data_IF_375743231034
#
_entry.id   IF_375743231034
#
_cell.length_a   1.000
_cell.length_b   1.000
_cell.length_c   1.000
_cell.angle_alpha   90.00
_cell.angle_beta   90.00
_cell.angle_gamma   90.00
#
_symmetry.space_group_name_H-M   'P 1'
#
loop_
_entity.id
_entity.type
_entity.pdbx_description
1 polymer ?
#
# COMPACT_ATOMS: atom_id res chain seq x y z
N UNK A 1 -1.95 -7.90 3.62
CA UNK A 1 -2.07 -7.44 4.62
C UNK A 1 -1.25 -6.70 5.19
N UNK A 2 0.07 -6.69 5.78
CA UNK A 2 0.97 -5.78 6.06
C UNK A 2 1.12 -4.54 5.06
N UNK A 3 1.27 -4.68 3.91
CA UNK A 3 1.61 -3.63 2.86
C UNK A 3 0.55 -2.25 3.54
N UNK A 4 -1.05 -3.10 3.41
CA UNK A 4 -1.52 -2.23 3.73
C UNK A 4 -2.14 -1.48 5.06
N UNK A 5 -1.68 -2.05 5.76
CA UNK A 5 -1.82 -1.45 7.98
C UNK A 5 -0.35 -1.72 7.80
N UNK A 6 0.63 -1.17 7.98
CA UNK A 6 2.61 -2.04 8.61
C UNK A 6 2.22 -2.44 10.05
N UNK A 7 1.17 -2.19 11.10
CA UNK A 7 0.89 -2.39 12.43
C UNK A 7 0.54 -4.36 12.19
N UNK A 8 0.26 -4.56 11.12
CA UNK A 8 -0.42 -6.07 11.38
C UNK A 8 1.11 -6.68 10.44
N UNK A 9 2.11 -6.48 10.56
CA UNK A 9 3.17 -7.06 10.10
C UNK A 9 3.91 -7.99 11.37
N UNK A 10 3.16 -7.59 12.45
CA UNK A 10 3.97 -8.56 13.76
C UNK A 10 2.77 -9.79 13.32
N UNK A 11 1.62 -9.82 12.50
CA UNK A 11 0.83 -11.35 12.38
C UNK A 11 1.73 -11.72 11.38
N UNK A 12 2.68 -11.80 11.23
CA UNK A 12 3.79 -12.60 9.79
C UNK A 12 4.59 -13.53 11.00
N UNK A 13 4.68 -14.82 10.56
CA UNK A 13 5.78 -15.65 10.05
C UNK A 13 6.86 -15.30 10.42
N UNK A 14 7.99 -15.73 11.59
CA UNK A 14 9.20 -15.09 10.91
C UNK A 14 9.65 -15.51 10.11
N UNK A 15 11.14 -15.38 8.95
CA UNK A 15 11.31 -15.67 7.61
C UNK A 15 10.51 -16.16 6.64
N UNK A 16 9.37 -15.28 6.60
CA UNK A 16 8.75 -15.42 5.35
C UNK A 16 9.28 -14.78 4.31
N UNK A 17 9.16 -15.30 3.01
CA UNK A 17 9.45 -15.01 1.44
C UNK A 17 8.39 -15.08 1.10
N UNK A 18 7.83 -14.36 0.23
CA UNK A 18 6.45 -14.40 -0.71
C UNK A 18 6.72 -13.30 -1.92
N UNK A 19 6.89 -14.33 -2.90
CA UNK A 19 6.90 -14.02 -4.21
C UNK A 19 5.75 -14.36 -5.25
N UNK A 20 5.60 -13.64 -6.39
CA UNK A 20 4.23 -13.28 -6.99
C UNK A 20 4.80 -12.64 -8.43
N UNK A 21 4.04 -13.34 -9.44
CA UNK A 21 4.20 -12.69 -10.57
C UNK A 21 3.17 -13.40 -11.32
N UNK A 22 2.68 -12.18 -11.79
CA UNK A 22 0.83 -12.01 -12.59
C UNK A 22 1.48 -11.86 -13.94
N UNK A 23 0.95 -11.78 -15.12
CA UNK A 23 0.39 -11.71 -16.79
C UNK A 23 -0.30 -11.33 -16.86
N UNK A 24 -0.69 -9.93 -17.47
CA UNK A 24 -2.15 -9.51 -18.05
C UNK A 24 -2.04 -9.36 -19.38
N UNK A 25 -3.16 -9.22 -19.66
CA UNK A 25 -3.04 -9.26 -21.03
C UNK A 25 -2.79 -8.15 -21.47
N UNK A 26 -2.26 -7.57 -22.93
CA UNK A 26 -1.51 -6.42 -23.43
C UNK A 26 -0.36 -6.53 -22.82
N UNK A 27 0.55 -7.39 -22.66
CA UNK A 27 2.15 -7.78 -22.57
C UNK A 27 2.24 -7.03 -21.09
N UNK A 28 1.07 -6.90 -20.21
CA UNK A 28 1.67 -6.27 -18.93
C UNK A 28 2.23 -7.20 -17.59
N UNK A 29 3.12 -7.04 -17.41
CA UNK A 29 3.83 -8.00 -16.25
C UNK A 29 3.65 -7.31 -15.32
N UNK A 30 2.97 -8.28 -13.89
CA UNK A 30 3.79 -7.44 -12.35
C UNK A 30 4.10 -8.79 -11.89
N UNK A 31 5.35 -7.91 -10.99
CA UNK A 31 6.13 -8.67 -10.17
C UNK A 31 6.33 -8.07 -8.79
N UNK A 32 6.28 -8.95 -7.46
CA UNK A 32 6.47 -8.91 -6.42
C UNK A 32 7.41 -9.86 -5.49
N UNK A 33 7.82 -9.08 -4.71
CA UNK A 33 8.67 -9.69 -3.85
C UNK A 33 8.48 -9.49 -2.33
N UNK A 34 8.12 -10.23 -1.17
CA UNK A 34 8.39 -9.41 0.10
C UNK A 34 9.67 -10.42 0.82
N UNK A 35 9.91 -10.14 1.90
CA UNK A 35 10.47 -10.59 3.43
C UNK A 35 10.56 -10.20 4.07
N UNK A 36 10.22 -11.12 5.32
CA UNK A 36 9.92 -10.53 6.49
C UNK A 36 10.37 -11.33 7.72
N UNK A 37 10.96 -10.80 8.42
CA UNK A 37 12.09 -11.28 9.91
C UNK A 37 11.46 -10.87 10.95
N UNK A 38 11.18 -11.33 12.15
CA UNK A 38 10.93 -10.80 13.35
C UNK A 38 12.47 -10.63 14.40
N UNK A 39 12.66 -9.42 14.79
CA UNK A 39 13.53 -8.92 15.51
C UNK A 39 13.55 -8.80 16.77
N UNK A 40 13.92 -9.92 17.40
CA UNK A 40 13.75 -9.76 19.14
C UNK A 40 12.26 -10.58 19.47
N UNK A 41 11.66 -10.42 20.53
CA UNK A 41 10.29 -10.75 20.94
C UNK A 41 9.56 -9.96 20.73
N UNK A 42 9.22 -8.62 20.19
CA UNK A 42 8.46 -7.67 20.10
C UNK A 42 8.22 -6.57 19.00
N UNK A 43 9.43 -6.85 17.73
CA UNK A 43 9.97 -5.87 17.10
C UNK A 43 9.57 -7.29 15.43
N UNK A 44 9.13 -6.90 14.47
CA UNK A 44 9.04 -7.32 13.32
C UNK A 44 9.46 -6.13 11.92
N UNK A 45 10.52 -6.25 11.04
CA UNK A 45 10.68 -5.62 9.85
C UNK A 45 10.55 -6.64 8.67
N UNK A 46 10.35 -5.64 7.68
CA UNK A 46 10.11 -6.66 6.11
C UNK A 46 10.37 -5.47 5.28
N UNK A 47 10.93 -6.08 4.38
CA UNK A 47 10.98 -5.38 2.76
C UNK A 47 10.14 -5.75 1.65
N UNK A 48 9.70 -4.91 1.07
CA UNK A 48 8.94 -5.42 -0.23
C UNK A 48 9.77 -4.76 -1.55
N UNK A 49 9.13 -5.28 -2.77
CA UNK A 49 9.94 -4.82 -3.91
C UNK A 49 8.57 -4.79 -4.93
N UNK A 50 8.20 -3.95 -5.41
CA UNK A 50 7.05 -4.39 -6.45
C UNK A 50 7.54 -4.11 -8.03
N UNK A 51 7.10 -4.57 -9.09
CA UNK A 51 7.39 -3.91 -10.27
C UNK A 51 6.71 -4.11 -11.06
N UNK A 52 5.93 -3.45 -12.10
CA UNK A 52 4.80 -2.96 -12.95
C UNK A 52 5.82 -2.71 -14.29
N UNK A 53 5.07 -3.68 -15.18
CA UNK A 53 5.78 -3.30 -16.39
C UNK A 53 4.43 -3.11 -17.25
N UNK A 54 3.83 -1.98 -17.69
CA UNK A 54 2.79 -2.11 -18.92
C UNK A 54 2.88 -2.29 -20.44
N UNK A 55 4.29 -2.93 -20.88
CA UNK A 55 4.48 -3.39 -21.76
C UNK A 55 4.55 -1.98 -23.41
N UNK A 56 4.58 -2.74 -24.07
CA UNK A 56 4.50 -1.37 -25.34
C UNK A 56 3.07 -0.49 -25.52
N UNK A 57 2.84 0.16 -25.11
CA UNK A 57 1.58 1.38 -25.25
C UNK A 57 1.90 2.15 -26.60
N UNK A 58 1.11 2.03 -27.47
CA UNK A 58 0.98 2.42 -29.01
C UNK A 58 0.54 4.42 -28.41
N UNK A 59 1.32 4.86 -28.60
CA UNK A 59 1.07 6.60 -29.25
C UNK A 59 0.17 6.90 -30.58
N UNK A 60 -0.76 7.25 -30.42
CA UNK A 60 -1.94 7.46 -30.94
C UNK A 60 -1.80 9.34 -31.11
N UNK A 61 -2.14 10.05 -32.71
CA UNK A 61 -2.46 11.92 -32.62
C UNK A 61 -3.61 11.36 -32.35
N UNK A 62 -4.45 12.69 -31.99
CA UNK A 62 -6.19 12.86 -32.11
C UNK A 62 -6.78 12.38 -33.39
N UNK A 63 -5.99 12.33 -34.20
CA UNK A 63 -6.58 11.79 -35.69
C UNK A 63 -6.72 10.65 -35.37
N UNK A 64 -6.38 9.65 -34.14
CA UNK A 64 -5.74 8.18 -34.29
C UNK A 64 -4.78 7.53 -35.07
N UNK A 65 -4.11 8.10 -35.50
CA UNK A 65 -3.22 7.90 -36.15
C UNK A 65 -2.00 7.05 -35.33
N UNK A 66 -1.35 5.79 -35.73
CA UNK A 66 -0.16 5.41 -34.85
C UNK A 66 0.92 6.25 -34.79
N UNK A 67 1.43 6.60 -34.30
CA UNK A 67 2.77 7.48 -34.47
C UNK A 67 4.40 6.90 -33.72
N UNK A 68 4.02 6.29 -32.51
CA UNK A 68 5.10 5.28 -32.52
C UNK A 68 4.48 4.25 -31.11
N UNK A 69 5.83 3.85 -30.51
CA UNK A 69 5.10 2.93 -29.46
C UNK A 69 5.92 3.60 -27.88
N UNK A 70 6.17 3.55 -26.66
CA UNK A 70 6.32 4.01 -25.73
C UNK A 70 6.54 2.63 -24.46
N UNK A 71 7.41 2.97 -23.68
CA UNK A 71 7.23 2.01 -22.72
C UNK A 71 6.81 2.45 -20.95
N UNK A 72 6.05 2.02 -20.36
CA UNK A 72 6.03 2.48 -19.25
C UNK A 72 6.26 1.66 -17.79
N UNK A 73 7.02 2.27 -16.56
CA UNK A 73 7.47 0.89 -15.76
C UNK A 73 7.12 1.94 -14.13
N UNK A 74 6.69 1.24 -13.19
CA UNK A 74 6.81 1.24 -11.94
C UNK A 74 7.90 0.10 -11.30
N UNK A 75 8.43 1.39 -10.21
CA UNK A 75 8.99 0.24 -9.47
C UNK A 75 9.28 0.97 -7.79
N UNK A 76 8.46 0.35 -7.28
CA UNK A 76 8.53 0.43 -5.92
C UNK A 76 9.18 -0.57 -4.67
N UNK A 77 10.06 0.06 -3.65
CA UNK A 77 10.62 -0.62 -2.81
C UNK A 77 9.98 -0.14 -1.50
N UNK A 78 9.74 -0.86 -0.15
CA UNK A 78 9.19 -0.72 0.76
C UNK A 78 9.78 -0.86 2.19
N UNK A 79 10.51 -0.38 2.99
CA UNK A 79 10.49 -1.24 4.13
C UNK A 79 9.47 -0.64 5.06
N UNK A 80 9.38 -1.87 6.04
CA UNK A 80 8.33 -1.96 6.93
C UNK A 80 8.85 -2.00 8.30
N UNK A 81 8.50 -1.42 9.27
CA UNK A 81 8.88 -1.96 10.85
C UNK A 81 7.89 -1.74 11.77
N UNK A 82 7.72 -3.11 12.87
CA UNK A 82 6.60 -2.99 13.97
C UNK A 82 7.28 -3.18 14.56
N UNK A 83 6.30 -2.84 16.00
CA UNK A 83 6.53 -3.19 17.53
C UNK A 83 5.14 -3.17 18.13
N UNK A 84 5.55 -4.09 19.11
CA UNK A 84 4.11 -4.52 19.96
C UNK A 84 4.08 -3.44 21.10
N UNK A 85 4.24 -2.72 21.63
CA UNK A 85 3.46 -1.85 22.23
C UNK A 85 2.78 -2.70 23.77
N UNK A 86 1.90 -3.20 23.28
CA UNK A 86 1.54 -4.57 24.49
C UNK A 86 1.11 -5.50 24.07
N UNK A 87 0.61 -6.34 25.09
CA UNK A 87 0.00 -7.76 24.19
C UNK A 87 -1.58 -7.55 23.27
N UNK A 88 -2.18 -6.44 23.54
CA UNK A 88 -3.09 -5.71 22.73
C UNK A 88 -2.75 -4.86 21.29
N UNK A 89 -1.99 -3.89 21.36
CA UNK A 89 -1.36 -2.97 20.58
C UNK A 89 -0.46 -3.29 19.97
N UNK A 90 -0.13 -2.94 18.51
CA UNK A 90 1.17 -2.75 17.98
C UNK A 90 0.93 -1.70 17.09
N UNK A 91 1.95 -0.94 16.79
CA UNK A 91 2.44 0.33 15.96
C UNK A 91 3.17 -0.22 14.85
N UNK A 92 3.21 0.21 13.35
CA UNK A 92 3.85 0.40 12.90
C UNK A 92 4.26 1.25 11.74
N UNK A 93 5.66 1.60 11.01
CA UNK A 93 5.65 2.36 10.10
C UNK A 93 6.25 1.79 8.66
N UNK A 94 5.54 2.29 7.55
CA UNK A 94 6.28 1.90 6.42
C UNK A 94 6.89 3.34 5.84
N UNK A 95 8.20 2.93 5.04
CA UNK A 95 8.65 4.00 4.08
C UNK A 95 8.11 3.64 2.69
N UNK A 96 7.43 4.07 1.77
CA UNK A 96 7.91 3.60 0.73
C UNK A 96 8.88 4.84 -0.33
N UNK A 97 9.33 4.19 -1.44
CA UNK A 97 9.65 4.85 -2.13
C UNK A 97 9.33 4.22 -3.90
N UNK A 98 9.25 5.47 -4.60
CA UNK A 98 8.30 4.80 -5.70
C UNK A 98 9.04 5.44 -7.39
N UNK A 99 9.10 4.45 -7.78
CA UNK A 99 10.27 5.18 -9.41
C UNK A 99 8.92 4.76 -10.39
N UNK A 100 8.88 5.78 -11.36
CA UNK A 100 7.92 5.59 -12.38
C UNK A 100 8.83 5.94 -13.54
N UNK A 101 8.76 5.32 -14.70
CA UNK A 101 9.30 6.01 -16.03
C UNK A 101 8.05 5.90 -16.55
N UNK A 102 8.53 6.91 -18.10
CA UNK A 102 7.11 6.90 -18.95
C UNK A 102 8.19 7.49 -19.71
N UNK A 103 8.08 6.96 -21.28
CA UNK A 103 8.99 7.25 -22.24
C UNK A 103 10.45 8.09 -21.50
N UNK A 104 10.51 9.24 -21.60
CA UNK A 104 10.98 10.51 -21.73
C UNK A 104 11.82 10.70 -20.06
N UNK A 105 10.15 10.50 -19.71
CA UNK A 105 9.78 10.83 -18.21
C UNK A 105 10.37 10.58 -16.86
N UNK A 106 11.42 10.98 -16.35
CA UNK A 106 11.10 10.23 -14.95
C UNK A 106 10.09 10.54 -13.34
N UNK A 107 9.83 10.05 -12.70
CA UNK A 107 8.97 10.40 -11.54
C UNK A 107 9.50 9.43 -10.54
N UNK A 108 9.75 10.24 -9.01
CA UNK A 108 10.10 10.06 -8.16
C UNK A 108 9.27 10.60 -6.87
N UNK A 109 8.67 9.55 -6.23
CA UNK A 109 8.25 9.36 -4.62
C UNK A 109 8.48 9.05 -3.76
N UNK A 110 8.17 9.59 -2.52
CA UNK A 110 8.75 9.49 -1.15
C UNK A 110 7.21 9.43 -0.38
N UNK A 111 6.34 8.20 0.07
CA UNK A 111 5.68 8.20 1.30
C UNK A 111 6.13 7.35 2.55
N UNK A 112 5.20 8.03 3.29
CA UNK A 112 5.36 7.15 4.97
C UNK A 112 4.12 6.56 5.14
N UNK A 113 3.50 5.56 5.52
CA UNK A 113 2.95 5.31 6.14
C UNK A 113 2.60 4.67 7.84
N UNK A 114 1.96 5.37 8.37
CA UNK A 114 1.78 5.12 9.80
C UNK A 114 0.50 3.82 10.12
N UNK A 115 0.95 3.20 11.48
CA UNK A 115 -0.33 2.37 11.35
C UNK A 115 -0.47 1.64 13.22
N UNK A 116 -1.34 1.54 13.49
CA UNK A 116 -2.21 1.16 15.21
C UNK A 116 -3.28 0.24 14.62
N UNK A 117 -2.80 -0.74 15.33
CA UNK A 117 -3.75 -1.86 15.44
C UNK A 117 -3.75 -2.21 16.84
N UNK A 118 -5.44 -2.34 17.45
CA UNK A 118 -5.66 -3.57 18.26
C UNK A 118 -6.14 -4.70 18.30
N UNK A 119 -6.00 -5.44 18.96
CA UNK A 119 -6.07 -6.72 19.11
C UNK A 119 -6.64 -7.38 20.53
N UNK A 120 -7.90 -7.86 20.53
CA UNK A 120 -8.21 -8.68 21.88
C UNK A 120 -8.63 -10.05 21.39
N UNK A 121 -7.45 -10.78 21.79
CA UNK A 121 -7.82 -12.74 21.36
C UNK A 121 -8.89 -13.14 22.25
N UNK A 122 -9.54 -12.90 23.20
CA UNK A 122 -10.48 -14.12 23.59
C UNK A 122 -11.68 -13.27 23.32
N UNK A 123 -12.00 -12.16 22.39
CA UNK A 123 -13.48 -11.75 22.11
C UNK A 123 -13.12 -11.57 20.64
N UNK A 124 -11.68 -11.59 19.85
CA UNK A 124 -11.33 -12.10 18.76
C UNK A 124 -12.01 -10.59 17.70
N UNK A 125 -11.93 -9.14 18.90
CA UNK A 125 -11.90 -8.16 18.21
C UNK A 125 -10.48 -7.33 17.20
N UNK A 126 -11.01 -6.90 16.52
CA UNK A 126 -9.60 -5.53 16.01
C UNK A 126 -9.82 -4.84 15.32
N UNK A 127 -9.77 -3.33 16.00
CA UNK A 127 -9.17 -2.20 15.86
C UNK A 127 -7.82 -1.63 15.00
N UNK A 128 -8.69 -1.15 13.64
CA UNK A 128 -7.13 -0.17 13.39
C UNK A 128 -7.12 0.78 13.05
N UNK A 129 -6.06 1.72 12.88
CA UNK A 129 -6.13 2.80 12.37
C UNK A 129 -4.90 3.14 11.88
N UNK A 130 -4.76 3.64 10.42
CA UNK A 130 -3.73 3.88 9.37
C UNK A 130 -3.81 5.59 8.88
N UNK A 131 -2.65 5.88 8.76
CA UNK A 131 -2.35 7.08 8.02
C UNK A 131 -1.55 6.71 6.70
N UNK A 132 -1.94 6.95 5.94
CA UNK A 132 -1.17 6.67 4.44
C UNK A 132 -0.49 7.40 3.71
N UNK A 133 0.32 8.22 2.95
CA UNK A 133 0.97 8.30 1.98
C UNK A 133 1.01 10.26 2.40
N UNK A 134 1.81 9.71 3.74
CA UNK A 134 2.55 10.55 4.19
C UNK A 134 3.30 11.46 4.03
N UNK A 135 3.21 11.95 2.80
CA UNK A 135 4.70 12.72 1.91
C UNK A 135 4.26 13.53 0.30
N UNK A 136 5.23 13.28 -0.73
CA UNK A 136 5.01 13.50 -1.64
C UNK A 136 6.47 13.54 -2.69
N UNK A 137 5.84 14.24 -3.78
CA UNK A 137 6.85 13.86 -5.12
C UNK A 137 8.11 14.49 -5.01
N UNK A 138 9.25 13.72 -5.09
CA UNK A 138 10.63 14.81 -4.84
C UNK A 138 11.10 15.02 -6.17
N UNK A 139 10.58 14.32 -7.31
CA UNK A 139 10.96 14.87 -8.54
C UNK A 139 9.63 14.72 -9.18
N UNK A 140 9.26 15.79 -10.40
CA UNK A 140 7.93 15.36 -10.50
C UNK A 140 8.11 15.06 -12.10
N UNK A 141 7.11 14.94 -12.81
CA UNK A 141 7.09 14.34 -14.58
C UNK A 141 7.29 15.77 -15.23
N UNK A 142 6.42 16.82 -15.12
CA UNK A 142 6.76 18.29 -15.18
C UNK A 142 6.87 19.06 -14.06
N UNK A 143 7.21 20.76 -14.24
CA UNK A 143 7.41 21.40 -12.87
C UNK A 143 6.44 21.36 -11.98
N UNK A 144 5.35 20.71 -11.56
CA UNK A 144 4.21 20.89 -10.98
C UNK A 144 4.91 19.87 -9.96
N UNK A 145 4.58 19.75 -8.74
CA UNK A 145 4.80 18.65 -7.85
C UNK A 145 3.35 17.99 -6.82
N UNK A 146 3.67 17.18 -6.96
CA UNK A 146 1.50 17.04 -6.67
C UNK A 146 2.13 16.33 -5.42
N UNK A 147 1.26 16.60 -4.51
CA UNK A 147 1.39 15.87 -3.40
C UNK A 147 0.48 14.57 -3.19
N UNK A 148 1.22 13.35 -2.70
CA UNK A 148 0.50 12.31 -2.33
C UNK A 148 -1.01 12.53 -1.63
N UNK A 149 -1.96 11.91 -2.01
CA UNK A 149 -3.24 12.55 -1.18
C UNK A 149 -3.11 11.67 0.10
N UNK A 150 -3.14 12.21 1.50
CA UNK A 150 -2.96 11.39 2.40
C UNK A 150 -4.64 11.07 2.48
N UNK A 151 -4.02 9.97 2.64
CA UNK A 151 -5.76 9.31 3.21
C UNK A 151 -5.79 8.12 4.54
N UNK A 152 -6.75 8.65 5.73
CA UNK A 152 -6.73 8.01 7.02
C UNK A 152 -7.62 7.09 7.07
N UNK A 153 -7.52 5.78 7.54
CA UNK A 153 -8.59 4.73 7.17
C UNK A 153 -8.58 4.30 8.62
N UNK A 154 -10.03 3.82 9.00
CA UNK A 154 -10.24 2.60 10.34
C UNK A 154 -11.23 1.92 10.20
N UNK A 155 -10.54 0.86 10.49
CA UNK A 155 -11.01 -0.57 10.30
C UNK A 155 -11.69 -1.37 11.55
N UNK A 156 -12.46 -2.02 11.50
CA UNK A 156 -12.79 -3.06 12.66
C UNK A 156 -12.87 -4.33 11.78
N UNK A 157 -12.89 -5.14 12.74
CA UNK A 157 -13.03 -6.32 12.53
C UNK A 157 -13.82 -7.72 13.61
N UNK A 158 -14.36 -8.14 13.99
CA UNK A 158 -14.89 -9.35 14.42
C UNK A 158 -15.32 -10.36 14.20
N UNK A 159 -15.10 -11.85 14.89
CA UNK A 159 -15.38 -12.95 14.59
C UNK A 159 -16.58 -13.11 15.20
N UNK A 160 -17.63 -13.75 15.08
CA UNK A 160 -19.05 -14.44 16.14
C UNK A 160 -18.38 -15.86 16.47
N UNK A 161 -18.96 -15.38 18.07
CA UNK A 161 -18.09 -16.65 18.71
C UNK A 161 -18.98 -17.62 18.37
N UNK A 162 -20.65 -18.01 18.01
CA UNK A 162 -20.96 -18.89 17.58
C UNK A 162 -21.67 -19.26 16.13
N UNK A 163 -20.85 -18.79 15.50
CA UNK A 163 -20.83 -18.48 13.50
C UNK A 163 -19.41 -18.85 13.02
N UNK A 164 -19.16 -19.02 12.08
CA UNK A 164 -17.98 -19.49 11.61
C UNK A 164 -17.68 -17.62 10.44
N UNK A 165 -18.43 -16.93 11.17
CA UNK A 165 -18.56 -15.77 10.42
C UNK A 165 -17.49 -14.28 10.60
N UNK A 166 -16.73 -13.82 10.01
CA UNK A 166 -16.38 -12.57 10.52
C UNK A 166 -16.77 -11.41 10.04
N UNK A 167 -16.87 -10.13 10.51
CA UNK A 167 -17.22 -8.83 9.68
C UNK A 167 -16.17 -8.15 9.90
N UNK A 168 -15.94 -7.84 8.85
CA UNK A 168 -15.35 -6.33 8.49
C UNK A 168 -15.54 -5.38 8.14
N UNK A 169 -15.41 -4.55 8.82
CA UNK A 169 -16.09 -2.86 8.68
C UNK A 169 -15.05 -2.30 8.36
N UNK A 170 -14.47 -0.98 7.07
CA UNK A 170 -13.37 -0.17 6.46
C UNK A 170 -14.07 1.15 6.24
N UNK A 171 -13.55 2.25 6.79
CA UNK A 171 -13.48 3.50 6.66
C UNK A 171 -12.55 3.87 6.08
N UNK A 172 -12.33 4.47 4.20
CA UNK A 172 -11.74 5.01 3.68
C UNK A 172 -12.12 6.24 3.94
N UNK A 173 -10.38 7.44 3.02
CA UNK A 173 -10.65 8.86 2.89
C UNK A 173 -11.28 9.78 4.00
N UNK A 174 -11.04 9.32 4.88
CA UNK A 174 -11.55 10.46 6.43
C UNK A 174 -11.18 11.59 6.51
N UNK A 175 -9.84 11.63 5.47
CA UNK A 175 -9.37 13.27 4.91
C UNK A 175 -9.99 13.80 4.58
N UNK A 176 -11.23 13.49 3.16
CA UNK A 176 -12.01 13.93 2.56
C UNK A 176 -13.52 14.20 2.38
N UNK A 177 -13.78 13.87 4.00
CA UNK A 177 -15.37 13.69 3.98
C UNK A 177 -16.10 14.77 3.79
N UNK A 178 -16.46 14.84 2.33
CA UNK A 178 -17.61 16.48 2.07
C UNK A 178 -18.77 15.23 1.95
N UNK A 179 -19.96 15.59 3.11
CA UNK A 179 -20.57 15.50 2.83
C UNK A 179 -21.49 16.27 1.66
N UNK A 180 -21.66 15.82 0.50
CA UNK A 180 -22.34 16.22 -0.97
C UNK A 180 -23.98 16.07 -0.80
N UNK A 181 -24.61 16.91 0.56
CA UNK A 181 -25.97 16.76 0.58
C UNK A 181 -26.89 17.52 -0.91
N UNK A 182 -26.59 16.78 -1.94
CA UNK A 182 -27.58 17.17 -2.87
C UNK A 182 -29.06 16.85 -2.35
N UNK A 183 -29.48 18.33 -2.14
CA UNK A 183 -30.88 18.61 -1.90
C UNK A 183 -31.43 18.86 -2.86
N UNK A 184 -32.61 17.97 -3.67
CA UNK A 184 -33.24 18.15 -4.87
C UNK A 184 -34.13 19.37 -4.82
#
# INVERSE_FOLDING_TARGET
MAVQNPALLSCVADKTLNLNYMLYMNGVNVGGAAFARTAGERSTWAITAQYVDYGELKETTEENIETGTFSAKDISISGIYTYDLSNYWSGGVRANFIYSHYDKYSSFAIGVDLGLNYYHQESDFSASLVARNLGGQLKAFEERHEKLPIDVQLGFSKRLSHAPFRLSFTLHDLTHWSASTTVA
#
